data_IF_125499872770
#
_entry.id   IF_125499872770
#
_cell.length_a   1.000
_cell.length_b   1.000
_cell.length_c   1.000
_cell.angle_alpha   90.00
_cell.angle_beta   90.00
_cell.angle_gamma   90.00
#
_symmetry.space_group_name_H-M   'P 1'
#
loop_
_entity.id
_entity.type
_entity.pdbx_description
1 polymer ?
#
# COMPACT_ATOMS: atom_id res chain seq x y z
N UNK A 1 3.71 -16.07 -3.69
CA UNK A 1 2.04 -14.96 -4.39
C UNK A 1 2.79 -13.56 -5.27
N UNK A 2 1.68 -13.55 -5.73
CA UNK A 2 1.81 -12.56 -7.00
C UNK A 2 2.33 -11.46 -5.99
N UNK A 3 3.27 -10.55 -6.80
CA UNK A 3 3.76 -9.03 -6.50
C UNK A 3 3.17 -7.90 -6.93
N UNK A 4 2.61 -6.89 -6.12
CA UNK A 4 1.57 -5.63 -6.60
C UNK A 4 2.56 -4.23 -6.05
N UNK A 5 2.67 -3.72 -6.72
CA UNK A 5 2.76 -2.60 -6.51
C UNK A 5 1.84 -1.57 -6.72
N UNK A 6 1.06 -0.62 -5.44
CA UNK A 6 0.27 0.21 -5.35
C UNK A 6 0.70 1.71 -5.08
N UNK A 7 -0.08 2.56 -6.16
CA UNK A 7 -0.42 3.93 -6.06
C UNK A 7 -1.33 4.74 -5.64
N UNK A 8 -1.05 5.59 -4.38
CA UNK A 8 -2.05 6.59 -3.80
C UNK A 8 -1.38 7.82 -4.27
N UNK A 9 -2.41 8.63 -5.02
CA UNK A 9 -2.47 10.29 -5.41
C UNK A 9 -3.31 10.83 -4.55
N UNK A 10 -2.59 11.68 -3.30
CA UNK A 10 -3.32 12.17 -2.51
C UNK A 10 -3.64 13.90 -2.86
N UNK A 11 -4.72 14.30 -2.73
CA UNK A 11 -5.49 15.46 -2.48
C UNK A 11 -4.29 16.61 -1.83
N UNK A 12 -3.94 16.17 -0.71
CA UNK A 12 -3.62 17.18 0.39
C UNK A 12 -2.18 16.66 0.83
N UNK A 13 -1.16 17.35 1.70
CA UNK A 13 -0.01 17.11 1.97
C UNK A 13 -0.15 15.57 2.82
N UNK A 14 0.99 14.72 2.78
CA UNK A 14 1.36 14.01 3.21
C UNK A 14 2.89 13.85 3.30
N UNK A 15 2.85 13.41 5.32
CA UNK A 15 4.39 13.20 5.66
C UNK A 15 4.67 12.10 5.51
N UNK A 16 5.89 11.21 5.58
CA UNK A 16 6.56 10.25 5.56
C UNK A 16 6.08 9.32 7.15
N UNK A 17 5.92 10.36 7.87
CA UNK A 17 5.19 9.88 9.12
C UNK A 17 4.02 9.30 9.45
N UNK A 18 3.22 10.27 8.99
CA UNK A 18 1.66 9.62 8.40
C UNK A 18 1.74 8.26 7.74
N UNK A 19 2.45 8.29 6.75
CA UNK A 19 2.41 6.33 5.97
C UNK A 19 3.41 6.12 6.68
N UNK A 20 3.90 5.83 7.58
CA UNK A 20 4.64 5.16 8.42
C UNK A 20 3.47 4.62 9.64
N UNK A 21 2.50 5.48 9.80
CA UNK A 21 1.29 5.09 11.00
C UNK A 21 0.51 4.40 9.94
N UNK A 22 0.19 4.91 8.89
CA UNK A 22 -0.64 3.70 7.81
C UNK A 22 -0.49 2.22 7.74
N UNK A 23 0.68 2.42 7.24
CA UNK A 23 1.59 1.08 7.13
C UNK A 23 1.59 0.40 8.28
N UNK A 24 1.81 0.61 9.67
CA UNK A 24 1.82 0.14 10.96
C UNK A 24 0.24 -0.74 10.76
N UNK A 25 -0.54 0.18 10.52
CA UNK A 25 -1.77 -0.59 10.92
C UNK A 25 -2.60 -1.66 9.31
N UNK A 26 -1.65 -1.22 8.02
CA UNK A 26 -1.86 -2.54 7.07
C UNK A 26 -1.28 -3.95 8.28
N UNK A 27 -0.24 -3.58 8.73
CA UNK A 27 0.77 -4.84 8.96
C UNK A 27 0.00 -5.84 10.00
N UNK A 28 -1.06 -4.64 10.81
CA UNK A 28 -1.67 -5.48 11.94
C UNK A 28 -3.21 -6.59 11.44
N UNK A 29 -3.52 -6.25 10.22
CA UNK A 29 -4.49 -6.49 9.23
C UNK A 29 -4.37 -7.51 8.41
N UNK A 30 -3.26 -7.03 7.60
CA UNK A 30 -2.99 -8.01 6.40
C UNK A 30 -3.07 -9.68 6.76
N UNK A 31 -3.00 -10.32 7.98
CA UNK A 31 -2.79 -11.91 7.86
C UNK A 31 -4.52 -12.15 7.70
N UNK A 32 -5.33 -11.63 7.98
CA UNK A 32 -6.73 -12.13 7.86
C UNK A 32 -6.97 -12.46 6.38
N UNK A 33 -6.12 -11.71 5.72
CA UNK A 33 -6.33 -11.88 3.47
C UNK A 33 -5.37 -12.40 3.02
N UNK A 34 -4.12 -13.08 3.80
CA UNK A 34 -2.67 -13.12 2.92
C UNK A 34 -2.52 -12.31 2.29
N UNK A 35 -2.16 -10.82 2.73
CA UNK A 35 -1.42 -10.06 2.40
C UNK A 35 -0.02 -9.61 3.56
N UNK A 36 1.23 -9.14 2.38
CA UNK A 36 1.69 -9.21 3.33
C UNK A 36 2.73 -7.64 2.46
N UNK A 37 2.34 -6.62 3.17
CA UNK A 37 2.91 -5.42 2.71
C UNK A 37 4.41 -5.38 3.13
N UNK A 38 5.31 -5.23 2.03
CA UNK A 38 6.52 -5.45 2.56
C UNK A 38 7.52 -3.77 2.64
N UNK A 39 7.25 -3.12 1.93
CA UNK A 39 7.93 -1.89 1.59
C UNK A 39 7.01 -0.65 1.12
N UNK A 40 6.98 0.48 1.35
CA UNK A 40 6.85 1.82 0.79
C UNK A 40 7.81 3.16 0.53
N UNK A 41 7.24 3.81 -0.51
CA UNK A 41 7.99 5.45 -0.82
C UNK A 41 7.08 6.07 -0.25
N UNK A 42 7.68 7.19 0.19
CA UNK A 42 6.55 8.52 -0.32
C UNK A 42 7.25 9.58 -1.09
N UNK A 43 6.77 10.13 -1.80
CA UNK A 43 6.87 11.41 -2.74
C UNK A 43 6.19 12.78 -2.17
N UNK A 44 6.87 13.14 -1.04
CA UNK A 44 5.99 14.10 -0.59
C UNK A 44 6.23 15.30 -1.34
N UNK A 45 6.95 15.46 -1.94
CA UNK A 45 6.53 16.35 -3.42
C UNK A 45 5.22 16.62 -4.24
N UNK A 46 4.90 15.35 -4.56
CA UNK A 46 3.58 14.69 -5.23
C UNK A 46 2.89 14.30 -4.54
N UNK A 47 2.47 14.78 -3.30
CA UNK A 47 1.75 13.99 -2.24
C UNK A 47 1.23 12.14 -2.85
N UNK A 48 2.59 11.67 -3.31
CA UNK A 48 2.31 10.21 -3.95
C UNK A 48 2.71 9.17 -3.07
N UNK A 49 1.86 8.13 -2.79
CA UNK A 49 2.55 7.28 -2.00
C UNK A 49 2.51 5.49 -2.72
N UNK A 50 3.52 4.85 -2.68
CA UNK A 50 4.15 3.37 -3.24
C UNK A 50 4.37 2.51 -2.47
N UNK A 51 3.22 1.40 -2.59
CA UNK A 51 3.77 0.39 -1.45
C UNK A 51 3.75 -0.92 -2.45
N UNK A 52 4.74 -1.84 -1.89
CA UNK A 52 5.34 -2.74 -2.62
C UNK A 52 4.93 -4.06 -1.19
N UNK A 53 3.74 -5.00 -2.12
CA UNK A 53 2.78 -5.74 -1.68
C UNK A 53 2.55 -7.18 -2.40
N UNK A 54 2.48 -8.41 -1.30
CA UNK A 54 1.96 -9.43 -2.11
C UNK A 54 0.67 -10.01 -1.50
N UNK A 55 -0.01 -10.42 -2.38
CA UNK A 55 -1.27 -10.32 -2.04
C UNK A 55 -2.08 -11.61 -3.56
N UNK A 56 -2.99 -12.14 -3.14
CA UNK A 56 -3.43 -12.84 -3.69
C UNK A 56 -4.15 -12.61 -5.02
N UNK A 57 -4.93 -11.23 -4.66
CA UNK A 57 -4.93 -10.18 -5.83
C UNK A 57 -5.16 -9.08 -5.25
N UNK A 58 -5.65 -8.10 -6.46
CA UNK A 58 -5.46 -6.47 -6.09
C UNK A 58 -6.79 -5.96 -5.20
N UNK A 59 -7.42 -6.75 -5.06
CA UNK A 59 -9.14 -6.35 -4.05
C UNK A 59 -8.29 -6.92 -2.47
N UNK A 60 -7.61 -8.03 -2.72
CA UNK A 60 -7.33 -8.27 -1.20
C UNK A 60 -6.31 -7.00 -0.48
N UNK A 61 -5.65 -6.60 -1.62
CA UNK A 61 -4.92 -5.68 -0.97
C UNK A 61 -5.48 -4.42 -0.26
N UNK A 62 -6.27 -4.30 -1.09
CA UNK A 62 -7.14 -2.79 -0.75
C UNK A 62 -8.09 -2.99 0.34
N UNK A 63 -8.70 -4.49 0.51
CA UNK A 63 -9.54 -4.35 1.40
C UNK A 63 -8.15 -4.02 2.60
N UNK A 64 -7.15 -4.61 2.61
CA UNK A 64 -6.13 -4.56 3.47
C UNK A 64 -6.04 -3.12 4.13
N UNK A 65 -6.01 -2.19 3.40
CA UNK A 65 -5.89 -0.51 3.27
C UNK A 65 -6.91 -0.19 3.49
N UNK A 66 -8.26 -0.76 3.41
CA UNK A 66 -9.84 -0.24 3.57
C UNK A 66 -10.21 -0.45 5.04
N UNK A 67 -9.78 -1.36 6.00
CA UNK A 67 -9.66 -2.17 7.19
C UNK A 67 -8.75 -0.99 7.60
N UNK A 68 -7.50 -0.99 7.63
CA UNK A 68 -6.08 -0.19 8.52
C UNK A 68 -6.71 0.90 8.28
N UNK A 69 -6.92 1.86 7.32
CA UNK A 69 -7.05 3.45 7.26
C UNK A 69 -7.80 3.95 6.24
N UNK A 70 -8.62 3.22 5.53
CA UNK A 70 -9.44 3.72 4.70
C UNK A 70 -8.87 4.23 3.56
N UNK A 71 -7.51 4.05 3.19
CA UNK A 71 -6.93 4.73 2.10
C UNK A 71 -6.53 3.97 0.60
N UNK A 72 -7.62 3.64 0.03
CA UNK A 72 -7.29 2.34 -0.84
C UNK A 72 -6.42 2.83 -2.31
N UNK A 73 -6.05 2.23 -2.73
CA UNK A 73 -5.47 2.97 -3.94
C UNK A 73 -5.57 2.99 -4.95
N UNK A 74 -5.23 4.09 -5.78
CA UNK A 74 -5.82 4.64 -7.15
C UNK A 74 -5.25 3.49 -8.26
N UNK A 75 -3.98 3.23 -8.43
CA UNK A 75 -3.87 2.32 -9.39
C UNK A 75 -2.74 0.95 -8.59
N UNK A 76 -2.98 -0.59 -9.19
CA UNK A 76 -2.18 -1.52 -8.20
C UNK A 76 -2.00 -2.39 -9.34
N UNK A 77 -0.56 -2.21 -9.83
CA UNK A 77 0.37 -2.92 -10.68
C UNK A 77 0.38 -4.26 -10.53
N UNK A 78 0.30 -5.14 -11.20
CA UNK A 78 1.09 -6.61 -10.94
C UNK A 78 2.72 -6.07 -11.70
N UNK A 79 3.57 -6.51 -10.81
CA UNK A 79 4.85 -6.19 -11.22
C UNK A 79 5.87 -7.49 -10.99
N UNK A 80 7.34 -7.37 -11.58
CA UNK A 80 8.29 -7.92 -10.97
C UNK A 80 9.06 -7.65 -10.78
N UNK A 81 10.44 -7.73 -9.92
CA UNK A 81 11.56 -7.38 -9.04
C UNK A 81 12.31 -7.51 -10.18
N UNK A 82 12.98 -6.41 -10.72
CA UNK A 82 13.97 -6.31 -11.33
C UNK A 82 15.41 -6.62 -10.87
N UNK A 83 16.68 -6.51 -11.40
CA UNK A 83 18.10 -6.41 -10.65
C UNK A 83 18.91 -5.93 -11.65
#
# INVERSE_FOLDING_TARGET
MPLYMDIHRLDGPVSADDVAKAHMADLQIQDKYDVSYQRYWVDEDKNTIFCLVEAPSPEAANTVHREAHGLVADEVHLVKEGS
#
